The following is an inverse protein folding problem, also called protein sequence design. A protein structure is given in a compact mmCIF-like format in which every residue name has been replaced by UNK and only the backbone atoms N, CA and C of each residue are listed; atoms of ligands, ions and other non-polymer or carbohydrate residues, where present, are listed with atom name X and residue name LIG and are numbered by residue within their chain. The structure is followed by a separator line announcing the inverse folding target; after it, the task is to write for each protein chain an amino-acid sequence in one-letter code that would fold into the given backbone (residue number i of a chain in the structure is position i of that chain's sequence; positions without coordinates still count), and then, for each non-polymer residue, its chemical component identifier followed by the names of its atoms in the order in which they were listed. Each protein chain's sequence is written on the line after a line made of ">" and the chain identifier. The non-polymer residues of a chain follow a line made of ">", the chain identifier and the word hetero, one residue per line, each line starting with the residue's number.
data_IF_867639881195
#
_entry.id   IF_867639881195
#
_cell.length_a   1.000
_cell.length_b   1.000
_cell.length_c   1.000
_cell.angle_alpha   90.00
_cell.angle_beta   90.00
_cell.angle_gamma   90.00
#
_symmetry.space_group_name_H-M   'P 1'
#
loop_
_entity.id
_entity.type
_entity.pdbx_description
1 polymer ?
#
# COMPACT_ATOMS: atom_id res chain seq x y z
N UNK A 1 -3.77 -11.32 -8.05
CA UNK A 1 -3.62 -10.22 -7.91
C UNK A 1 -3.67 -10.64 -6.46
N UNK A 2 -2.55 -9.85 -5.75
CA UNK A 2 -2.74 -9.44 -4.13
C UNK A 2 -3.43 -7.82 -4.29
N UNK A 3 -4.17 -7.12 -3.26
CA UNK A 3 -4.37 -5.97 -3.00
C UNK A 3 -3.76 -5.80 -1.62
N UNK A 4 -3.19 -4.32 -1.30
CA UNK A 4 -2.57 -4.43 -0.62
C UNK A 4 -2.95 -2.51 -0.02
N UNK A 5 -3.16 -2.65 1.77
CA UNK A 5 -3.52 -1.26 2.20
C UNK A 5 -2.22 -1.37 3.00
N UNK A 6 -1.77 0.50 3.35
CA UNK A 6 -0.43 0.44 3.41
C UNK A 6 -1.44 1.52 5.08
N UNK A 7 -1.22 1.17 6.34
CA UNK A 7 -0.81 2.43 7.52
C UNK A 7 0.48 2.84 7.74
N UNK A 8 0.67 3.66 6.95
CA UNK A 8 1.50 4.71 7.60
C UNK A 8 2.21 4.80 6.29
N UNK A 9 2.49 5.99 5.60
CA UNK A 9 3.00 6.73 4.14
C UNK A 9 4.24 7.83 4.58
N UNK A 10 4.83 7.54 6.05
CA UNK A 10 5.66 8.12 6.07
C UNK A 10 7.12 7.85 5.47
N UNK A 11 8.32 7.81 6.03
CA UNK A 11 9.65 7.21 5.03
C UNK A 11 9.70 5.91 4.75
N UNK A 12 9.16 5.00 5.38
CA UNK A 12 9.09 3.34 5.53
C UNK A 12 7.99 3.12 4.86
N UNK A 13 6.62 3.50 4.84
CA UNK A 13 6.02 3.08 4.02
C UNK A 13 5.44 3.57 2.74
N UNK A 14 6.08 5.13 2.68
CA UNK A 14 6.42 5.61 1.32
C UNK A 14 7.10 4.69 0.52
N UNK A 15 8.51 4.32 0.61
CA UNK A 15 9.47 3.57 0.40
C UNK A 15 8.55 1.97 -0.18
N UNK A 16 7.85 1.49 0.74
CA UNK A 16 7.44 0.12 0.26
C UNK A 16 6.54 0.22 -0.95
N UNK A 17 5.74 1.31 -0.70
CA UNK A 17 4.80 1.50 -1.65
C UNK A 17 5.11 1.96 -3.38
N UNK A 18 6.26 2.45 -3.11
CA UNK A 18 7.37 2.64 -4.16
C UNK A 18 7.96 2.07 -5.04
N UNK A 19 8.35 0.90 -3.31
CA UNK A 19 9.14 -0.31 -4.28
C UNK A 19 8.50 -1.42 -4.89
N UNK A 20 7.06 -1.45 -4.92
CA UNK A 20 6.31 -2.40 -5.12
C UNK A 20 5.74 -2.09 -6.54
N UNK A 21 5.75 -0.40 -6.46
CA UNK A 21 5.48 -0.04 -8.42
C UNK A 21 6.47 -0.37 -8.89
N UNK A 22 7.64 0.23 -8.67
CA UNK A 22 8.59 0.37 -9.60
C UNK A 22 9.55 -0.87 -9.80
N UNK A 23 9.06 -2.05 -8.97
CA UNK A 23 9.89 -4.04 -9.13
C UNK A 23 9.17 -4.56 -9.13
N UNK A 24 7.53 -4.22 -9.50
CA UNK A 24 6.39 -4.85 -9.83
C UNK A 24 6.59 -6.49 -10.67
N UNK A 25 7.16 -6.08 -11.64
CA UNK A 25 7.46 -7.52 -12.51
C UNK A 25 8.44 -8.25 -11.72
N UNK A 26 9.71 -7.70 -11.00
CA UNK A 26 10.08 -8.82 -10.44
C UNK A 26 9.67 -9.23 -9.10
N UNK A 27 8.98 -8.50 -8.56
CA UNK A 27 8.21 -8.70 -7.69
C UNK A 27 7.38 -10.32 -7.72
N UNK A 28 6.89 -9.77 -8.99
CA UNK A 28 5.75 -10.77 -9.09
C UNK A 28 6.47 -12.21 -10.19
N UNK A 29 7.66 -12.09 -10.64
CA UNK A 29 8.00 -13.33 -11.41
C UNK A 29 8.59 -14.19 -9.76
N UNK A 30 9.15 -13.43 -8.49
CA UNK A 30 9.36 -14.11 -7.47
C UNK A 30 8.48 -14.36 -6.81
N UNK A 31 7.55 -13.93 -6.82
CA UNK A 31 6.46 -14.29 -5.61
C UNK A 31 5.30 -15.08 -6.45
N UNK A 32 5.45 -14.97 -7.60
CA UNK A 32 4.32 -15.63 -8.53
C UNK A 32 2.75 -14.88 -8.32
N UNK A 33 3.06 -13.79 -7.57
CA UNK A 33 1.62 -12.48 -7.68
C UNK A 33 1.66 -11.42 -7.68
N UNK A 34 1.01 -10.91 -8.68
CA UNK A 34 1.07 -9.11 -9.05
C UNK A 34 0.56 -8.34 -7.40
N UNK A 35 1.39 -7.75 -6.85
CA UNK A 35 0.91 -7.14 -5.64
C UNK A 35 0.93 -5.51 -6.03
N UNK A 36 -0.27 -5.12 -5.65
CA UNK A 36 -0.67 -3.88 -5.88
C UNK A 36 -1.08 -2.85 -4.62
N UNK A 37 -0.50 -1.67 -4.71
CA UNK A 37 -1.39 -0.99 -3.15
C UNK A 37 -2.61 -0.03 -3.68
N UNK A 38 -3.83 -0.45 -2.88
CA UNK A 38 -4.93 -0.40 -3.12
C UNK A 38 -5.12 1.56 -2.61
N UNK A 39 -4.85 1.22 -0.99
CA UNK A 39 -4.96 2.95 -0.79
C UNK A 39 -3.63 2.85 0.49
N UNK A 40 -3.98 3.51 1.12
CA UNK A 40 -3.05 3.93 1.94
C UNK A 40 -3.33 5.06 3.10
N UNK A 41 -2.70 4.96 4.03
CA UNK A 41 -3.05 5.78 5.50
C UNK A 41 -2.03 6.95 5.50
N UNK A 42 -2.48 8.10 5.78
CA UNK A 42 -1.25 9.37 5.90
C UNK A 42 -2.34 10.63 6.36
N UNK A 43 -1.68 11.00 7.57
CA UNK A 43 -2.08 12.03 8.04
C UNK A 43 -1.83 13.66 7.27
N UNK A 44 -0.73 13.33 6.53
CA UNK A 44 -0.94 14.68 5.45
C UNK A 44 -0.94 14.01 4.11
N UNK A 45 -1.55 14.75 3.46
CA UNK A 45 -1.44 14.71 2.01
C UNK A 45 0.00 14.48 0.81
N UNK A 46 0.17 12.78 0.62
CA UNK A 46 1.42 12.34 -0.04
C UNK A 46 1.03 12.18 -1.80
N UNK A 47 1.87 12.39 -2.18
CA UNK A 47 1.37 12.30 -3.65
C UNK A 47 1.71 10.44 -4.60
N UNK A 48 0.93 10.12 -4.18
CA UNK A 48 0.79 8.34 -4.84
C UNK A 48 -0.61 8.24 -6.32
N UNK A 49 -0.12 7.54 -6.88
CA UNK A 49 -1.54 7.18 -7.95
C UNK A 49 -2.29 6.37 -7.45
N UNK A 50 -2.39 6.55 -6.22
CA UNK A 50 -3.43 5.48 -5.36
C UNK A 50 -4.36 6.34 -4.37
N UNK A 51 -5.59 6.41 -3.82
CA UNK A 51 -6.04 7.12 -3.16
C UNK A 51 -5.07 7.05 -1.52
N UNK A 52 -5.16 8.19 -0.83
CA UNK A 52 -4.27 8.04 0.48
C UNK A 52 -5.75 8.83 1.34
N UNK A 53 -5.67 8.48 2.24
CA UNK A 53 -6.82 8.63 3.15
C UNK A 53 -6.31 8.90 4.30
N UNK A 54 -7.31 9.78 5.23
CA UNK A 54 -6.71 10.10 6.72
C UNK A 54 -7.27 9.69 7.67
N UNK A 55 -8.49 8.67 7.27
CA UNK A 55 -9.76 7.74 8.23
C UNK A 55 -8.75 6.39 7.56
N UNK A 56 -8.63 5.38 8.91
CA UNK A 56 -7.67 3.73 8.98
C UNK A 56 -9.04 2.85 8.83
N UNK A 57 -10.33 3.02 9.06
CA UNK A 57 -11.17 2.31 8.59
C UNK A 57 -11.94 2.28 7.06
N UNK A 58 -11.39 3.47 6.42
CA UNK A 58 -11.59 3.41 4.83
C UNK A 58 -10.27 1.98 4.22
N UNK A 59 -9.24 1.80 5.02
CA UNK A 59 -8.49 0.49 4.35
C UNK A 59 -8.65 -0.51 5.51
N UNK A 60 -9.04 -0.93 6.31
CA UNK A 60 -9.09 -2.08 7.37
C UNK A 60 -10.05 -2.81 6.99
N UNK A 61 -11.93 -1.80 6.86
CA UNK A 61 -12.66 -2.31 6.01
C UNK A 61 -12.86 -2.65 4.75
N UNK A 62 -12.49 -2.30 3.74
CA UNK A 62 -12.19 -2.29 2.22
C UNK A 62 -12.18 -3.77 2.21
N UNK A 63 -13.21 -4.56 1.80
CA UNK A 63 -13.72 -5.89 1.60
C UNK A 63 -12.42 -6.38 0.16
N UNK A 64 -11.81 -5.73 -0.44
CA UNK A 64 -10.87 -6.01 -1.36
C UNK A 64 -9.49 -5.63 -1.23
N UNK A 65 -9.11 -5.67 -0.02
CA UNK A 65 -7.54 -5.26 0.59
C UNK A 65 -7.66 -6.72 1.13
N UNK A 66 -6.31 -7.45 0.60
CA UNK A 66 -5.99 -8.82 1.00
C UNK A 66 -4.97 -9.21 2.49
N UNK A 67 -4.56 -7.78 1.92
CA UNK A 67 -3.59 -7.93 3.07
C UNK A 67 -2.99 -5.99 3.07
N UNK A 68 -2.98 -6.08 5.24
CA UNK A 68 -2.44 -4.50 5.52
C UNK A 68 -0.80 -4.91 6.03
N UNK A 69 -0.65 -3.37 5.46
CA UNK A 69 0.96 -3.54 5.86
C UNK A 69 1.09 -2.17 6.74
N UNK A 70 0.94 -2.54 8.53
CA UNK A 70 1.03 -1.59 9.54
C UNK A 70 2.81 -0.90 9.63
N UNK A 71 2.99 0.30 9.57
CA UNK A 71 4.24 0.92 9.34
C UNK A 71 3.78 2.29 10.77
N UNK A 72 3.16 2.51 11.40
CA UNK A 72 2.45 3.77 12.01
C UNK A 72 3.71 3.89 13.35
N UNK A 73 3.49 2.72 13.87
CA UNK A 73 4.69 3.10 15.04
C UNK A 73 3.90 3.88 16.14
#
# INVERSE_FOLDING_TARGET
>A
MVKVGILGLGTVGGSVARILQDNADIIEARSGKRIVVKAGVALEQKDFDFPVTSNVDDVLDDPEIDIIVEVMG
#
